data_IF_969937601543
#
_entry.id   IF_969937601543
#
_cell.length_a   1.000
_cell.length_b   1.000
_cell.length_c   1.000
_cell.angle_alpha   90.00
_cell.angle_beta   90.00
_cell.angle_gamma   90.00
#
_symmetry.space_group_name_H-M   'P 1'
#
loop_
_entity.id
_entity.type
_entity.pdbx_description
1 polymer ?
#
# COMPACT_ATOMS: atom_id res chain seq x y z
N UNK A 1 -14.95 -0.83 5.86
CA UNK A 1 -15.66 0.23 6.50
C UNK A 1 -15.80 1.87 5.88
N UNK A 2 -16.30 2.44 6.61
CA UNK A 2 -16.62 3.95 5.71
C UNK A 2 -16.32 5.18 6.70
N UNK A 3 -15.89 5.64 6.11
CA UNK A 3 -15.35 7.29 6.43
C UNK A 3 -15.64 8.59 5.81
N UNK A 4 -15.57 9.96 6.67
CA UNK A 4 -15.46 10.77 5.98
C UNK A 4 -17.47 10.93 5.79
N UNK A 5 -17.73 12.13 4.99
CA UNK A 5 -18.94 12.52 4.98
C UNK A 5 -20.04 11.25 3.78
N UNK A 6 -20.85 10.75 4.57
CA UNK A 6 -21.54 8.99 4.30
C UNK A 6 -22.29 9.55 3.43
N UNK A 7 -23.33 10.81 3.46
CA UNK A 7 -24.29 11.18 2.05
C UNK A 7 -23.33 11.75 1.40
N UNK A 8 -21.70 11.91 0.52
CA UNK A 8 -21.62 12.61 -0.11
C UNK A 8 -21.79 12.39 -1.58
N UNK A 9 -22.20 13.53 -2.45
CA UNK A 9 -22.65 13.19 -3.64
C UNK A 9 -22.37 12.65 -4.17
N UNK A 10 -22.88 12.25 -5.86
CA UNK A 10 -22.14 10.94 -6.28
C UNK A 10 -20.94 11.47 -7.32
N UNK A 11 -20.00 10.78 -7.58
CA UNK A 11 -18.38 11.16 -7.63
C UNK A 11 -17.57 11.30 -6.65
N UNK A 12 -18.20 12.07 -5.68
CA UNK A 12 -17.29 11.70 -4.32
C UNK A 12 -16.68 11.11 -3.41
N UNK A 13 -16.44 9.74 -3.78
CA UNK A 13 -16.10 8.50 -3.54
C UNK A 13 -14.45 8.22 -3.49
N UNK A 14 -13.38 8.59 -2.50
CA UNK A 14 -12.30 7.29 -2.23
C UNK A 14 -12.37 5.86 -2.21
N UNK A 15 -12.03 5.52 -2.98
CA UNK A 15 -12.13 3.76 -2.63
C UNK A 15 -10.04 3.45 -2.13
N UNK A 16 -10.03 3.30 -1.13
CA UNK A 16 -9.44 2.52 -0.33
C UNK A 16 -8.72 1.02 -0.45
N UNK A 17 -7.94 0.24 -1.52
CA UNK A 17 -7.70 -0.79 -1.61
C UNK A 17 -6.58 -1.64 -1.41
N UNK A 18 -6.70 -2.98 -0.73
CA UNK A 18 -5.15 -3.33 -0.81
C UNK A 18 -5.02 -4.27 0.12
N UNK A 19 -3.79 -4.67 0.70
CA UNK A 19 -3.43 -5.69 2.07
C UNK A 19 -3.27 -4.71 3.11
N UNK A 20 -2.17 -5.22 4.26
CA UNK A 20 -2.16 -4.57 5.48
C UNK A 20 -1.57 -2.99 4.77
N UNK A 21 -0.64 -2.73 3.73
CA UNK A 21 -0.51 -1.45 3.23
C UNK A 21 -1.65 -0.42 3.40
N UNK A 22 -2.22 -0.94 2.77
CA UNK A 22 -3.72 -0.08 2.82
C UNK A 22 -4.08 -0.06 3.85
N UNK A 23 -4.40 -0.75 5.13
CA UNK A 23 -4.33 -0.31 6.54
C UNK A 23 -3.73 0.54 7.09
N UNK A 24 -2.76 0.83 6.77
CA UNK A 24 -1.77 1.66 7.36
C UNK A 24 -1.71 2.89 6.98
N UNK A 25 -2.25 3.46 5.32
CA UNK A 25 -3.12 4.63 5.08
C UNK A 25 -4.34 4.85 5.53
N UNK A 26 -5.28 4.09 6.16
CA UNK A 26 -6.72 4.43 6.44
C UNK A 26 -7.01 5.70 7.27
N UNK A 27 -6.19 5.56 8.18
CA UNK A 27 -5.89 7.05 9.17
C UNK A 27 -5.82 8.31 8.19
N UNK A 28 -5.03 8.53 7.40
CA UNK A 28 -4.37 9.49 6.63
C UNK A 28 -5.54 10.29 5.60
N UNK A 29 -6.16 8.61 4.96
CA UNK A 29 -7.02 9.02 3.64
C UNK A 29 -7.91 9.32 4.24
N UNK A 30 -8.77 8.86 5.67
CA UNK A 30 -9.90 9.05 5.93
C UNK A 30 -10.04 10.63 6.41
N UNK A 31 -8.78 11.45 7.06
CA UNK A 31 -8.89 12.65 7.34
C UNK A 31 -8.64 13.39 6.24
N UNK A 32 -7.98 13.25 5.11
CA UNK A 32 -8.01 13.82 3.63
C UNK A 32 -9.33 13.67 3.44
N UNK A 33 -10.31 12.67 3.36
CA UNK A 33 -11.73 12.49 2.56
C UNK A 33 -12.73 13.46 3.48
N UNK A 34 -12.32 13.72 4.51
CA UNK A 34 -13.08 14.44 5.56
C UNK A 34 -13.10 16.26 5.50
N UNK A 35 -11.57 16.56 5.56
CA UNK A 35 -11.49 17.99 4.66
C UNK A 35 -12.06 17.98 3.33
N UNK A 36 -11.86 17.35 2.57
CA UNK A 36 -12.77 17.07 1.25
C UNK A 36 -14.20 16.85 1.10
N UNK A 37 -14.87 16.69 2.11
CA UNK A 37 -16.32 16.25 2.19
C UNK A 37 -16.44 15.26 1.02
N UNK A 38 -15.31 14.19 1.22
CA UNK A 38 -15.48 13.02 0.32
C UNK A 38 -16.13 11.75 1.69
N UNK A 39 -16.55 10.64 0.71
CA UNK A 39 -16.57 9.53 1.31
C UNK A 39 -15.66 8.55 1.01
N UNK A 40 -14.64 7.83 2.22
CA UNK A 40 -13.83 6.87 1.92
C UNK A 40 -14.04 5.77 2.28
N UNK A 41 -14.49 4.67 1.03
CA UNK A 41 -14.27 3.44 1.17
C UNK A 41 -13.22 2.72 1.75
N UNK A 42 -12.91 2.11 2.71
CA UNK A 42 -11.99 1.41 2.48
C UNK A 42 -12.27 -0.58 2.71
N UNK A 43 -11.63 -1.17 1.41
CA UNK A 43 -11.92 -2.41 1.64
C UNK A 43 -10.66 -3.10 1.83
N UNK A 44 -9.76 -3.53 2.99
CA UNK A 44 -8.31 -3.97 2.89
C UNK A 44 -8.22 -5.55 3.63
N UNK A 45 -7.59 -6.25 3.41
CA UNK A 45 -7.49 -7.49 4.05
C UNK A 45 -5.61 -7.74 3.90
N UNK A 46 -4.97 -7.63 5.58
CA UNK A 46 -3.55 -8.07 5.46
C UNK A 46 -3.15 -9.12 5.10
N UNK A 47 -2.35 -9.47 4.45
CA UNK A 47 -1.83 -10.85 3.40
C UNK A 47 -2.30 -10.78 2.11
N UNK A 48 -3.38 -10.03 1.53
CA UNK A 48 -4.18 -10.50 0.41
C UNK A 48 -3.37 -9.42 -0.61
N UNK A 49 -2.72 -9.92 -1.22
CA UNK A 49 -1.95 -9.03 -2.21
C UNK A 49 -2.74 -8.38 -3.26
N UNK A 50 -2.81 -7.21 -4.15
CA UNK A 50 -3.61 -6.67 -5.12
C UNK A 50 -2.74 -7.41 -6.02
N UNK A 51 -2.85 -8.79 -6.70
CA UNK A 51 -2.53 -9.50 -7.74
C UNK A 51 -3.55 -10.76 -8.15
N UNK A 52 -3.16 -10.62 -9.36
CA UNK A 52 -4.19 -12.26 -9.61
C UNK A 52 -3.53 -13.51 -9.39
N UNK A 53 -4.01 -14.87 -9.70
CA UNK A 53 -3.56 -15.70 -8.94
C UNK A 53 -3.39 -16.14 -7.85
N UNK A 54 -4.11 -17.08 -7.26
CA UNK A 54 -4.59 -18.06 -5.56
C UNK A 54 -3.17 -17.63 -5.47
N UNK A 55 -3.35 -17.27 -3.83
CA UNK A 55 -2.17 -17.45 -2.93
C UNK A 55 -1.83 -18.37 -2.08
N UNK A 56 -1.04 -19.09 -1.39
CA UNK A 56 -1.10 -20.03 -0.31
C UNK A 56 -1.63 -19.28 0.63
N UNK A 57 -2.19 -20.00 1.75
CA UNK A 57 -2.82 -19.41 3.06
C UNK A 57 -2.08 -18.43 3.42
N UNK A 58 -3.19 -17.30 3.72
CA UNK A 58 -2.35 -15.64 4.02
C UNK A 58 -0.95 -15.65 3.57
N UNK A 59 -0.93 -15.92 2.38
CA UNK A 59 0.49 -15.60 1.97
C UNK A 59 1.77 -16.37 2.08
N UNK A 60 1.79 -16.86 2.68
CA UNK A 60 2.85 -17.57 3.72
C UNK A 60 3.63 -18.73 2.82
N UNK A 61 4.48 -18.57 2.78
CA UNK A 61 5.69 -19.35 1.82
C UNK A 61 5.28 -21.07 2.59
N UNK A 62 5.50 -22.01 1.79
CA UNK A 62 5.10 -23.68 2.34
C UNK A 62 3.76 -23.99 2.80
N UNK A 63 2.99 -22.84 2.86
CA UNK A 63 1.66 -23.16 4.01
C UNK A 63 0.47 -23.93 2.37
N UNK A 64 0.24 -25.06 2.35
CA UNK A 64 -0.46 -26.11 1.88
C UNK A 64 -1.77 -25.46 1.54
N UNK A 65 -2.11 -25.36 0.27
CA UNK A 65 -3.50 -25.20 -0.12
C UNK A 65 -3.91 -23.74 -0.87
N UNK A 66 -4.68 -23.35 -1.26
CA UNK A 66 -4.90 -21.71 -1.55
C UNK A 66 -5.77 -21.16 -0.27
N UNK A 67 -5.23 -20.07 -0.38
CA UNK A 67 -6.15 -18.85 0.70
C UNK A 67 -7.28 -18.57 -0.30
N UNK A 68 -8.23 -19.57 -0.38
CA UNK A 68 -9.99 -18.98 -0.94
C UNK A 68 -10.60 -17.81 -0.32
N UNK A 69 -10.15 -17.19 1.05
CA UNK A 69 -11.06 -16.25 1.43
C UNK A 69 -10.22 -14.63 0.78
N UNK A 70 -8.89 -15.15 0.22
CA UNK A 70 -8.61 -13.61 -0.46
C UNK A 70 -8.63 -14.05 -2.01
N UNK A 71 -9.40 -14.63 -2.24
CA UNK A 71 -10.00 -14.96 -3.32
C UNK A 71 -11.28 -14.36 -3.65
N UNK A 72 -12.08 -14.88 -2.55
CA UNK A 72 -13.45 -14.18 -2.11
C UNK A 72 -13.20 -12.73 -2.01
N UNK A 73 -12.24 -12.41 -0.99
CA UNK A 73 -11.99 -10.73 -0.71
C UNK A 73 -11.84 -9.93 -2.19
N UNK A 74 -10.72 -10.17 -2.94
CA UNK A 74 -10.29 -9.20 -4.38
C UNK A 74 -11.74 -9.47 -5.51
N UNK A 75 -12.81 -10.73 -5.44
CA UNK A 75 -13.74 -10.66 -6.02
C UNK A 75 -15.03 -10.30 -5.31
N UNK A 76 -15.23 -9.29 -4.20
CA UNK A 76 -15.74 -8.55 -3.56
C UNK A 76 -14.97 -7.06 -4.10
N UNK A 77 -13.80 -6.86 -4.06
CA UNK A 77 -13.55 -5.44 -4.23
C UNK A 77 -13.65 -5.32 -5.77
N UNK A 78 -13.56 -5.78 -6.67
CA UNK A 78 -13.97 -5.61 -7.81
C UNK A 78 -16.13 -5.92 -7.73
N UNK A 79 -16.42 -6.29 -7.54
CA UNK A 79 -18.31 -6.23 -7.59
C UNK A 79 -18.20 -4.66 -6.44
N UNK A 80 -17.49 -4.43 -5.71
CA UNK A 80 -17.92 -2.88 -5.00
C UNK A 80 -17.23 -1.90 -5.67
N UNK A 81 -16.47 -2.14 -6.43
CA UNK A 81 -15.98 -0.63 -7.70
C UNK A 81 -16.65 -0.93 -8.67
N UNK A 82 -17.55 -1.75 -9.21
CA UNK A 82 -18.70 -1.53 -9.96
C UNK A 82 -19.21 -0.81 -9.48
N UNK A 83 -20.09 -1.06 -8.33
CA UNK A 83 -21.54 -1.15 -8.04
C UNK A 83 -21.13 0.53 -7.44
N UNK A 84 -20.05 1.04 -6.78
CA UNK A 84 -19.88 2.28 -6.11
C UNK A 84 -19.24 3.63 -7.20
N UNK A 85 -18.60 3.01 -8.22
CA UNK A 85 -18.17 4.31 -9.46
C UNK A 85 -17.53 5.16 -8.39
N UNK A 86 -16.43 4.98 -7.83
CA UNK A 86 -15.82 5.94 -7.02
C UNK A 86 -14.89 6.55 -7.90
N UNK A 87 -14.76 7.74 -7.54
CA UNK A 87 -13.98 8.80 -8.30
C UNK A 87 -12.57 8.64 -8.03
N UNK A 88 -12.12 8.19 -7.21
CA UNK A 88 -10.82 7.91 -6.84
C UNK A 88 -10.61 6.47 -6.20
N UNK A 89 -9.95 5.60 -6.82
CA UNK A 89 -8.82 4.85 -6.25
C UNK A 89 -7.56 5.00 -6.24
N UNK A 90 -7.41 4.54 -4.82
CA UNK A 90 -6.14 4.14 -4.40
C UNK A 90 -5.77 2.74 -4.11
N UNK A 91 -4.73 2.20 -4.24
CA UNK A 91 -4.19 0.89 -3.59
C UNK A 91 -2.91 0.78 -3.36
N UNK A 92 -2.37 0.66 -2.46
CA UNK A 92 -1.46 -0.02 -1.16
C UNK A 92 -1.23 -1.23 -1.14
N UNK A 93 -0.50 -1.94 -1.23
CA UNK A 93 0.05 -3.30 -1.87
C UNK A 93 1.00 -3.59 -1.80
N UNK A 94 1.74 -5.06 -1.10
CA UNK A 94 2.71 -5.93 -1.16
C UNK A 94 2.93 -6.22 -2.59
N UNK A 95 3.89 -6.02 -3.08
CA UNK A 95 4.62 -6.42 -4.44
C UNK A 95 4.78 -7.58 -4.52
N UNK A 96 4.97 -8.93 -3.06
CA UNK A 96 5.74 -9.59 -3.02
C UNK A 96 4.44 -10.67 -3.09
N UNK A 97 4.15 -11.93 -3.45
CA UNK A 97 3.16 -12.84 -3.32
C UNK A 97 3.81 -14.28 -3.40
N UNK A 98 3.11 -15.54 -2.47
CA UNK A 98 3.19 -16.41 -2.43
C UNK A 98 2.39 -17.05 -3.24
N UNK A 99 2.38 -18.49 -4.38
CA UNK A 99 1.22 -18.44 -5.20
C UNK A 99 0.49 -19.99 -4.59
N UNK A 100 -0.27 -20.59 -4.39
CA UNK A 100 -1.14 -22.06 -4.25
C UNK A 100 -0.47 -23.25 -5.04
N UNK A 101 0.42 -22.60 -6.38
CA UNK A 101 1.15 -23.30 -7.39
C UNK A 101 2.57 -23.43 -6.90
N UNK A 102 3.02 -22.80 -5.73
CA UNK A 102 3.94 -22.69 -5.14
C UNK A 102 5.31 -21.75 -5.75
N UNK A 103 5.04 -20.87 -7.07
CA UNK A 103 5.45 -19.99 -7.56
C UNK A 103 5.59 -18.62 -6.70
N UNK A 104 6.73 -17.79 -6.93
CA UNK A 104 7.14 -16.59 -6.25
C UNK A 104 7.34 -15.29 -6.39
N UNK A 105 6.25 -14.10 -6.41
CA UNK A 105 6.80 -13.36 -7.30
C UNK A 105 8.14 -12.73 -6.92
N UNK A 106 8.65 -12.59 -5.58
CA UNK A 106 10.23 -12.19 -5.37
C UNK A 106 10.98 -12.96 -5.77
N UNK A 107 11.24 -14.35 -6.47
CA UNK A 107 12.11 -15.01 -7.52
C UNK A 107 11.27 -14.64 -9.10
N UNK A 108 10.62 -14.25 -9.23
CA UNK A 108 9.97 -14.31 -10.31
C UNK A 108 8.99 -12.25 -10.62
N UNK A 109 9.83 -11.89 -10.91
CA UNK A 109 9.46 -10.19 -11.01
C UNK A 109 8.75 -9.98 -12.18
N UNK A 110 8.88 -10.93 -13.39
CA UNK A 110 7.88 -11.01 -14.45
C UNK A 110 6.60 -11.35 -13.95
N UNK A 111 6.38 -12.52 -13.15
CA UNK A 111 5.28 -13.19 -12.54
C UNK A 111 4.70 -12.32 -11.90
N UNK A 112 5.11 -11.63 -10.97
CA UNK A 112 4.81 -10.19 -10.00
C UNK A 112 4.01 -8.83 -10.91
N UNK A 113 5.05 -8.77 -11.97
CA UNK A 113 4.73 -7.73 -13.15
C UNK A 113 2.85 -8.34 -13.58
N UNK A 114 3.07 -9.45 -14.15
CA UNK A 114 2.18 -9.65 -14.96
C UNK A 114 0.63 -10.05 -14.07
N UNK A 115 0.53 -10.34 -12.93
CA UNK A 115 -0.13 -10.78 -11.86
C UNK A 115 -0.37 -9.16 -11.27
N UNK A 116 0.12 -8.16 -11.33
CA UNK A 116 -0.35 -6.94 -10.69
C UNK A 116 -0.88 -6.17 -12.03
N UNK A 117 -0.52 -5.82 -13.35
CA UNK A 117 -0.86 -5.62 -14.44
C UNK A 117 -2.52 -6.29 -14.81
N UNK A 118 -2.71 -7.70 -14.79
CA UNK A 118 -4.12 -8.01 -14.98
C UNK A 118 -5.00 -7.47 -13.48
N UNK A 119 -4.29 -7.72 -12.26
CA UNK A 119 -5.37 -7.49 -11.33
C UNK A 119 -6.24 -5.35 -11.56
N UNK A 120 -4.69 -4.56 -11.78
CA UNK A 120 -4.84 -3.29 -11.80
C UNK A 120 -5.84 -3.09 -13.19
N UNK A 121 -5.86 -3.73 -14.11
CA UNK A 121 -6.57 -3.57 -15.51
C UNK A 121 -7.77 -3.67 -15.16
N UNK A 122 -8.11 -5.46 -14.22
CA UNK A 122 -9.26 -4.95 -13.95
C UNK A 122 -10.18 -3.86 -13.36
N UNK A 123 -9.59 -3.50 -12.22
CA UNK A 123 -9.92 -2.76 -10.92
C UNK A 123 -10.54 -1.29 -12.36
N UNK A 124 -9.38 -0.55 -12.97
CA UNK A 124 -9.57 0.60 -14.29
C UNK A 124 -10.79 -0.24 -14.73
N UNK A 125 -10.99 -1.25 -15.33
CA UNK A 125 -12.39 -1.65 -16.53
C UNK A 125 -13.80 -1.23 -15.61
N UNK A 126 -13.75 -1.58 -14.23
CA UNK A 126 -14.76 -1.51 -13.63
C UNK A 126 -14.90 -0.29 -12.92
N UNK A 127 -13.73 0.80 -13.11
CA UNK A 127 -14.73 2.29 -13.05
C UNK A 127 -13.38 3.38 -14.17
N UNK A 128 -13.85 2.98 -15.31
CA UNK A 128 -13.07 3.30 -15.68
C UNK A 128 -12.69 5.63 -15.75
N UNK A 129 -13.61 6.53 -15.31
CA UNK A 129 -13.77 7.86 -15.37
C UNK A 129 -12.96 8.14 -13.46
N UNK A 130 -12.22 6.80 -12.77
CA UNK A 130 -12.18 7.11 -11.61
C UNK A 130 -10.62 7.82 -11.64
N UNK A 131 -9.63 8.71 -11.04
CA UNK A 131 -8.45 8.81 -10.50
C UNK A 131 -7.95 7.60 -9.81
N UNK A 132 -6.96 7.05 -11.10
CA UNK A 132 -6.10 5.81 -10.22
C UNK A 132 -4.19 6.16 -9.60
N UNK A 133 -4.43 5.60 -8.72
CA UNK A 133 -2.98 5.85 -7.62
C UNK A 133 -2.86 4.80 -6.93
N UNK A 134 -1.65 4.61 -7.35
CA UNK A 134 -0.96 2.95 -6.63
C UNK A 134 -0.05 3.27 -5.66
N UNK A 135 0.17 3.59 -4.69
CA UNK A 135 0.92 3.36 -3.62
C UNK A 135 2.23 2.54 -3.40
N UNK A 136 3.47 3.32 -4.09
CA UNK A 136 4.49 2.12 -3.97
C UNK A 136 5.57 2.47 -3.58
N UNK A 137 6.37 1.61 -3.13
CA UNK A 137 7.84 1.21 -2.87
C UNK A 137 7.84 1.81 -1.77
N UNK A 138 7.39 1.44 -0.78
CA UNK A 138 7.50 1.13 0.99
C UNK A 138 8.62 0.45 1.17
N UNK A 139 9.43 1.23 2.03
CA UNK A 139 10.89 1.00 2.46
C UNK A 139 10.40 -0.16 3.48
N UNK A 140 10.70 -1.68 3.16
CA UNK A 140 10.73 -2.34 4.36
C UNK A 140 12.24 -2.09 5.43
N UNK A 141 12.33 -1.84 7.03
CA UNK A 141 13.07 -1.68 7.98
C UNK A 141 13.39 -2.84 8.66
N UNK A 142 12.95 -3.39 7.94
CA UNK A 142 13.09 -5.13 9.61
C UNK A 142 14.38 -6.16 8.64
N UNK A 143 14.66 -7.00 9.73
CA UNK A 143 15.57 -8.33 8.97
C UNK A 143 16.47 -7.84 9.07
N UNK A 144 17.24 -6.87 9.42
CA UNK A 144 19.33 -6.73 9.33
C UNK A 144 19.45 -7.84 10.37
N UNK A 145 19.87 -9.06 10.21
CA UNK A 145 20.25 -10.41 10.97
C UNK A 145 19.67 -9.65 12.62
N UNK A 146 19.20 -9.88 13.50
CA UNK A 146 18.66 -10.71 14.60
C UNK A 146 18.14 -9.47 15.68
N UNK A 147 18.44 -7.90 14.91
CA UNK A 147 18.32 -6.93 16.35
C UNK A 147 17.04 -5.94 15.85
N UNK A 148 17.26 -5.48 14.58
CA UNK A 148 16.52 -4.84 13.66
C UNK A 148 15.23 -4.22 13.90
N UNK A 149 14.71 -4.76 15.50
CA UNK A 149 13.74 -3.71 15.81
C UNK A 149 13.53 -2.20 16.00
N UNK A 150 13.36 -1.00 14.97
CA UNK A 150 14.11 0.12 15.24
C UNK A 150 13.23 0.67 16.71
N UNK A 151 12.20 -0.25 17.40
CA UNK A 151 11.98 0.40 18.44
C UNK A 151 12.58 0.09 19.62
N UNK A 152 13.27 -1.44 19.77
CA UNK A 152 14.24 -2.30 20.59
C UNK A 152 15.27 -1.64 20.63
N UNK A 153 15.62 -1.25 19.09
CA UNK A 153 17.14 -0.42 19.30
C UNK A 153 17.10 0.61 19.68
N UNK A 154 15.88 1.62 19.46
CA UNK A 154 15.90 2.85 20.02
C UNK A 154 16.20 2.90 21.96
N UNK A 155 14.88 2.00 22.62
CA UNK A 155 15.25 1.88 24.15
C UNK A 155 16.66 1.38 24.23
N UNK A 156 17.84 0.88 24.07
CA UNK A 156 18.90 0.65 24.11
C UNK A 156 20.17 2.01 23.93
N UNK A 157 19.34 2.68 22.89
CA UNK A 157 20.46 3.84 22.37
C UNK A 157 19.48 5.13 22.03
N UNK A 158 19.26 5.69 23.59
CA UNK A 158 18.54 6.35 23.46
C UNK A 158 18.99 7.51 23.50
N UNK A 159 20.45 7.81 23.77
CA UNK A 159 21.27 9.21 23.42
C UNK A 159 21.79 9.42 22.23
N UNK A 160 21.62 7.84 21.10
CA UNK A 160 22.05 8.21 20.09
C UNK A 160 21.03 7.42 19.01
N UNK A 161 19.95 8.13 18.82
CA UNK A 161 19.01 7.71 17.75
C UNK A 161 19.22 7.40 16.85
N UNK A 162 20.31 7.44 16.29
CA UNK A 162 20.93 7.49 14.66
C UNK A 162 21.55 6.16 14.46
N UNK A 163 21.74 5.19 15.49
CA UNK A 163 22.50 4.11 16.03
C UNK A 163 21.36 2.93 15.40
N UNK A 164 20.08 3.54 15.38
CA UNK A 164 19.20 2.72 15.04
C UNK A 164 18.55 2.95 13.27
N UNK A 165 19.44 3.67 12.79
CA UNK A 165 18.67 3.93 11.75
C UNK A 165 19.13 2.96 10.11
N UNK A 166 18.46 2.66 9.76
CA UNK A 166 19.15 1.03 8.81
C UNK A 166 18.88 1.27 7.52
N UNK A 167 19.35 0.36 6.91
CA UNK A 167 19.44 0.41 5.11
C UNK A 167 17.70 -0.36 4.84
N UNK A 168 17.18 0.43 3.86
CA UNK A 168 16.22 -0.16 3.17
C UNK A 168 16.33 -1.91 3.10
N UNK A 169 15.50 -3.06 3.24
CA UNK A 169 16.49 -4.39 3.03
C UNK A 169 15.64 -4.35 1.73
N UNK A 170 15.74 -5.42 0.62
CA UNK A 170 15.66 -5.43 -0.30
C UNK A 170 13.87 -6.83 -0.37
N UNK A 171 13.61 -6.33 -1.64
CA UNK A 171 11.91 -6.26 -1.38
C UNK A 171 11.25 -5.20 -0.95
N UNK A 172 12.19 -3.89 -0.61
CA UNK A 172 10.99 -2.55 -0.05
C UNK A 172 10.73 -1.81 -1.13
N UNK A 173 10.84 -2.45 -2.15
CA UNK A 173 9.91 -1.84 -3.58
C UNK A 173 10.89 -1.25 -4.75
N UNK A 174 12.17 -0.98 -4.48
CA UNK A 174 13.14 -0.72 -4.70
C UNK A 174 14.20 -2.06 -5.72
N UNK A 175 13.81 -2.85 -5.60
CA UNK A 175 14.39 -4.25 -6.55
C UNK A 175 13.60 -4.33 -7.60
N UNK A 176 13.91 -5.53 -8.29
CA UNK A 176 13.15 -6.06 -9.63
C UNK A 176 11.79 -6.15 -9.34
N UNK A 177 11.46 -6.90 -8.23
CA UNK A 177 10.06 -6.57 -7.66
C UNK A 177 9.11 -5.86 -8.07
N UNK A 178 9.90 -4.39 -6.61
CA UNK A 178 9.35 -3.47 -6.64
C UNK A 178 8.86 -2.77 -7.91
N UNK A 179 10.42 -2.38 -8.73
CA UNK A 179 10.45 -1.95 -10.19
C UNK A 179 9.17 -2.63 -10.69
N UNK A 180 9.16 -4.10 -11.11
CA UNK A 180 7.93 -4.81 -11.64
C UNK A 180 6.57 -4.77 -11.56
N UNK A 181 6.54 -4.15 -10.36
CA UNK A 181 5.01 -3.91 -9.94
C UNK A 181 4.67 -2.74 -10.10
N UNK A 182 5.79 -1.56 -9.88
CA UNK A 182 5.72 0.21 -10.35
C UNK A 182 5.34 -0.07 -12.04
N UNK A 183 5.99 -1.01 -12.71
CA UNK A 183 5.78 -0.59 -14.37
C UNK A 183 4.52 -1.11 -14.68
N UNK A 184 4.02 -2.34 -14.09
CA UNK A 184 2.26 -2.58 -14.45
C UNK A 184 1.40 -1.86 -13.97
N UNK A 185 1.80 -1.21 -12.49
CA UNK A 185 0.80 -0.46 -12.41
C UNK A 185 0.70 0.97 -13.21
N UNK A 186 1.47 1.45 -13.63
CA UNK A 186 1.93 2.39 -15.03
C UNK A 186 1.07 2.20 -16.11
N UNK A 187 1.67 0.67 -16.65
CA UNK A 187 0.70 0.28 -18.18
C UNK A 187 -0.89 0.08 -17.81
N UNK A 188 -1.17 -0.48 -16.54
CA UNK A 188 -2.55 -0.67 -15.57
C UNK A 188 -3.02 1.06 -16.34
N UNK A 189 -2.59 2.27 -16.36
CA UNK A 189 -2.96 3.68 -16.02
C UNK A 189 -3.19 4.33 -14.41
N UNK A 190 -2.66 3.35 -13.87
CA UNK A 190 -2.14 3.85 -12.67
C UNK A 190 -1.25 5.17 -12.31
N UNK A 191 -1.51 6.61 -11.74
CA UNK A 191 -0.21 6.81 -11.16
C UNK A 191 0.43 6.33 -10.19
N UNK A 192 1.67 6.13 -9.98
CA UNK A 192 2.61 5.61 -9.02
C UNK A 192 3.37 6.70 -8.07
N UNK A 193 2.86 6.62 -6.79
CA UNK A 193 2.88 7.36 -5.58
C UNK A 193 4.55 6.54 -4.63
N UNK A 194 5.72 6.85 -5.12
CA UNK A 194 6.44 6.51 -3.95
C UNK A 194 6.65 7.02 -2.92
N UNK A 195 6.65 5.86 -2.01
CA UNK A 195 6.43 6.21 -0.19
C UNK A 195 7.71 6.74 0.15
N UNK A 196 8.66 5.98 -0.42
CA UNK A 196 10.21 6.15 -0.41
C UNK A 196 11.17 7.14 0.20
N UNK A 197 10.82 8.65 -0.16
CA UNK A 197 11.10 9.75 0.04
C UNK A 197 10.33 10.45 1.28
N UNK A 198 9.46 9.56 1.68
CA UNK A 198 8.97 10.29 3.03
C UNK A 198 9.46 9.49 4.17
N UNK A 199 10.29 8.55 4.24
CA UNK A 199 10.54 7.77 4.95
C UNK A 199 11.93 7.21 5.42
N UNK A 200 12.62 7.59 3.66
CA UNK A 200 14.34 6.82 3.35
C UNK A 200 14.84 8.08 2.67
N UNK A 201 16.13 8.12 2.72
CA UNK A 201 17.10 8.39 1.96
C UNK A 201 17.83 7.02 1.29
N UNK A 202 19.27 6.86 1.40
CA UNK A 202 20.05 6.21 1.10
C UNK A 202 19.79 5.38 2.51
N UNK A 203 19.72 5.55 3.97
CA UNK A 203 18.62 4.98 5.25
C UNK A 203 17.56 5.65 5.15
N UNK A 204 17.24 4.30 6.33
CA UNK A 204 15.57 4.97 6.89
C UNK A 204 15.87 5.34 8.50
N UNK A 205 15.95 6.46 8.75
CA UNK A 205 15.79 7.15 10.08
C UNK A 205 15.00 6.56 10.79
N UNK A 206 15.40 6.02 12.34
CA UNK A 206 14.79 5.11 13.47
C UNK A 206 13.86 6.30 13.55
N UNK A 207 13.78 8.01 13.63
CA UNK A 207 13.10 8.68 14.24
C UNK A 207 12.73 9.95 13.18
N UNK A 208 11.87 10.73 12.78
CA UNK A 208 11.69 11.47 11.75
C UNK A 208 10.73 12.88 12.42
N UNK A 209 11.64 13.56 12.88
CA UNK A 209 11.17 15.16 13.43
C UNK A 209 10.22 14.70 14.94
N UNK A 210 11.56 13.65 15.31
CA UNK A 210 10.78 13.26 16.88
C UNK A 210 9.87 12.40 17.01
N UNK A 211 9.25 11.62 15.89
CA UNK A 211 8.75 10.34 15.94
C UNK A 211 8.97 9.48 15.17
N UNK A 212 8.29 8.14 15.53
CA UNK A 212 8.96 6.69 15.47
C UNK A 212 7.94 6.75 13.73
N UNK A 213 8.56 6.55 12.87
CA UNK A 213 7.86 6.34 11.63
C UNK A 213 7.19 5.19 11.18
N UNK A 214 7.83 3.87 12.08
CA UNK A 214 7.36 2.69 11.69
C UNK A 214 6.60 2.67 12.89
N UNK A 215 5.79 0.72 12.38
CA UNK A 215 5.71 0.35 13.58
C UNK A 215 6.69 -0.80 14.22
N UNK A 216 6.17 -1.92 15.11
CA UNK A 216 7.38 -2.41 16.13
C UNK A 216 7.77 -3.36 15.72
N UNK A 217 7.18 -3.99 14.60
CA UNK A 217 7.96 -4.82 13.27
C UNK A 217 8.49 -4.40 12.33
N UNK A 218 8.89 -2.79 12.12
CA UNK A 218 9.09 -2.47 10.57
C UNK A 218 8.76 -2.52 9.77
N UNK A 219 7.60 -3.09 9.42
CA UNK A 219 6.99 -3.53 8.40
C UNK A 219 5.63 -2.91 7.68
N UNK A 220 5.37 -1.63 8.66
CA UNK A 220 4.45 -0.92 8.36
C UNK A 220 4.39 0.46 8.88
N UNK A 221 3.72 2.09 8.39
CA UNK A 221 4.00 3.30 8.95
C UNK A 221 3.26 2.98 9.90
N UNK A 222 3.87 3.93 11.13
CA UNK A 222 2.99 4.00 12.50
C UNK A 222 1.75 4.61 11.64
N UNK A 223 0.46 4.67 12.19
CA UNK A 223 -0.65 5.79 12.03
C UNK A 223 -0.35 7.20 12.81
N UNK A 224 0.28 7.42 13.67
CA UNK A 224 0.26 8.40 13.85
C UNK A 224 1.10 9.17 13.32
N UNK A 225 2.23 8.58 12.93
CA UNK A 225 3.35 9.15 11.57
C UNK A 225 2.83 9.52 10.38
N UNK A 226 2.17 8.27 9.94
CA UNK A 226 1.17 8.42 8.51
C UNK A 226 0.33 9.63 8.64
N UNK A 227 -0.47 10.24 9.85
CA UNK A 227 -1.24 10.64 9.65
C UNK A 227 -0.31 12.71 9.43
N UNK A 228 0.53 12.45 9.61
CA UNK A 228 1.60 13.69 9.36
C UNK A 228 1.65 14.38 8.25
N UNK A 229 2.25 12.90 6.87
CA UNK A 229 2.21 13.17 5.89
C UNK A 229 0.84 12.80 4.90
N UNK A 230 -0.55 13.49 5.66
CA UNK A 230 -1.48 13.98 4.76
C UNK A 230 -1.26 14.76 3.52
N UNK A 231 -0.47 16.15 4.04
CA UNK A 231 -0.38 17.35 2.63
C UNK A 231 0.16 16.76 1.54
N UNK A 232 1.50 15.90 2.32
CA UNK A 232 2.22 15.09 1.02
C UNK A 232 1.54 14.24 0.42
N UNK A 233 0.48 13.48 0.77
CA UNK A 233 -0.06 12.41 -0.25
C UNK A 233 -1.14 13.42 -0.49
N UNK A 234 -1.76 14.12 -0.39
CA UNK A 234 -3.20 15.16 -0.53
C UNK A 234 -2.50 15.69 -1.92
N UNK A 235 -1.41 16.52 -1.65
CA UNK A 235 -0.56 16.70 -3.19
C UNK A 235 -0.33 15.85 -4.35
N UNK A 236 0.22 14.41 -4.27
CA UNK A 236 0.59 13.67 -5.00
C UNK A 236 -1.01 12.81 -5.31
N UNK A 237 -2.31 12.54 -4.76
CA UNK A 237 -3.22 12.27 -5.10
C UNK A 237 -4.13 13.22 -5.92
N UNK A 238 -4.05 14.95 -5.73
CA UNK A 238 -4.98 15.48 -6.57
C UNK A 238 -4.43 16.05 -8.10
N UNK A 239 -2.91 15.42 -7.83
CA UNK A 239 -2.32 15.71 -9.36
C UNK A 239 -2.51 14.32 -9.96
N UNK A 240 -2.91 13.12 -9.30
CA UNK A 240 -3.83 12.06 -10.50
C UNK A 240 -4.80 12.73 -11.58
N UNK A 241 -4.40 12.02 -12.81
CA UNK A 241 -5.23 12.17 -13.70
C UNK A 241 -6.83 11.55 -13.22
N UNK A 242 -8.18 12.57 -13.51
CA UNK A 242 -9.54 12.73 -12.78
C UNK A 242 -9.41 12.54 -11.38
N UNK A 243 -8.43 12.90 -10.49
CA UNK A 243 -8.97 13.04 -9.27
C UNK A 243 -9.64 14.33 -8.84
N UNK A 244 -10.66 13.96 -7.77
CA UNK A 244 -11.68 14.39 -7.31
C UNK A 244 -11.25 16.06 -6.48
N UNK A 245 -10.03 15.43 -6.57
CA UNK A 245 -9.39 16.58 -4.83
C UNK A 245 -8.40 17.53 -5.83
N UNK A 246 -8.68 18.68 -4.83
CA UNK A 246 -8.27 20.04 -5.75
C UNK A 246 -7.22 20.43 -4.77
N UNK A 247 -6.09 21.47 -5.01
CA UNK A 247 -5.23 21.67 -4.30
C UNK A 247 -5.29 23.67 -3.85
#
# INVERSE_FOLDING_TARGET
CTFGKANAAPGRTIFLTGDSRAVMWTTTVARLATVNQMRLVVMAKPGCVSQTGSLTYMNVPGRPGPWTACDKFRSAVMSAVSSLQPALIVVASNPTASLADGRRTSTQPQLGHDNTLSYLTQLRNRAPNAGLAALVSFPLVTGISGSANPVACLSAHRAQVSACDVRPRAGSGDDAVGTATSLAANEAGFTTVSQRAWLCDTTCPAVINGMIPYDREGMHINNTYSATLMGVLWRKLAAVPHSPLSI
#
